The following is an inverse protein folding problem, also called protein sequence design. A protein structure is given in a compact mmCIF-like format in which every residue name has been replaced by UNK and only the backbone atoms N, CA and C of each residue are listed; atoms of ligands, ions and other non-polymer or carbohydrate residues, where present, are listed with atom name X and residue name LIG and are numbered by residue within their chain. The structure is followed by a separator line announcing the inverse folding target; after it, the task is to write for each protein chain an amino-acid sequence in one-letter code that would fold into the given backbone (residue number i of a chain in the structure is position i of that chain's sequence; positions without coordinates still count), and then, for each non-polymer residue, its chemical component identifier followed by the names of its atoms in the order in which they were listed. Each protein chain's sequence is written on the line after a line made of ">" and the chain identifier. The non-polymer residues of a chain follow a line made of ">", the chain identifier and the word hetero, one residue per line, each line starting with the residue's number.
data_IF_182338566984
#
_entry.id   IF_182338566984
#
_cell.length_a   1.000
_cell.length_b   1.000
_cell.length_c   1.000
_cell.angle_alpha   90.00
_cell.angle_beta   90.00
_cell.angle_gamma   90.00
#
_symmetry.space_group_name_H-M   'P 1'
#
loop_
_entity.id
_entity.type
_entity.pdbx_description
1 polymer ?
#
# COMPACT_ATOMS: atom_id res chain seq x y z
N UNK A 1 7.01 27.94 4.38
CA UNK A 1 6.06 27.19 5.06
C UNK A 1 5.15 26.62 3.77
N UNK A 2 4.93 25.78 3.51
CA UNK A 2 4.06 25.32 2.66
C UNK A 2 2.31 25.34 2.47
N UNK A 3 2.01 25.88 3.97
CA UNK A 3 0.54 26.69 4.32
C UNK A 3 0.03 25.08 4.28
N UNK A 4 0.21 24.10 4.72
CA UNK A 4 -0.71 22.57 4.13
C UNK A 4 -1.82 22.86 5.80
N UNK A 5 -3.25 22.23 5.11
CA UNK A 5 -4.10 22.56 6.15
C UNK A 5 -4.57 21.10 6.38
N UNK A 6 -4.78 20.26 7.77
CA UNK A 6 -4.87 19.09 8.05
C UNK A 6 -6.76 19.37 7.75
N UNK A 7 -7.63 18.70 6.97
CA UNK A 7 -8.86 18.86 6.92
C UNK A 7 -9.49 17.31 7.07
N UNK A 8 -10.46 17.52 7.12
CA UNK A 8 -12.17 16.39 7.25
C UNK A 8 -12.47 16.74 5.89
N UNK A 9 -13.19 16.09 5.12
CA UNK A 9 -14.41 16.29 3.88
C UNK A 9 -15.29 17.40 4.50
N UNK A 10 -16.10 17.19 5.38
CA UNK A 10 -16.89 17.88 6.28
C UNK A 10 -16.43 19.51 6.40
N UNK A 11 -15.09 19.76 6.21
CA UNK A 11 -14.34 21.18 6.37
C UNK A 11 -14.47 21.33 5.31
N UNK A 12 -14.48 20.70 3.67
CA UNK A 12 -13.96 21.08 2.83
C UNK A 12 -15.55 21.65 1.75
N UNK A 13 -15.61 22.85 0.70
CA UNK A 13 -16.84 23.14 0.16
C UNK A 13 -15.91 23.83 -0.91
N UNK A 14 -16.94 24.26 -1.63
CA UNK A 14 -17.03 24.87 -2.86
C UNK A 14 -17.30 27.00 -2.82
N UNK A 15 -16.60 27.78 -3.50
CA UNK A 15 -16.75 28.83 -3.45
C UNK A 15 -17.83 29.43 -4.55
N UNK A 16 -18.67 30.28 -4.49
CA UNK A 16 -19.28 30.81 -5.86
C UNK A 16 -18.90 30.49 -7.57
N UNK A 17 -17.54 30.61 -7.46
CA UNK A 17 -16.66 30.62 -8.74
C UNK A 17 -15.97 28.88 -8.91
N UNK A 18 -16.95 28.38 -8.25
CA UNK A 18 -16.31 26.81 -7.81
C UNK A 18 -14.94 26.30 -7.54
N UNK A 19 -14.24 27.25 -6.87
CA UNK A 19 -13.59 26.56 -6.54
C UNK A 19 -12.89 26.22 -5.39
N UNK A 20 -12.17 24.97 -4.71
CA UNK A 20 -12.37 24.30 -3.31
C UNK A 20 -11.84 25.26 -2.40
N UNK A 21 -12.04 25.29 -1.14
CA UNK A 21 -12.25 26.21 0.07
C UNK A 21 -12.22 25.23 1.42
N UNK A 22 -11.26 25.42 1.94
CA UNK A 22 -11.44 24.85 3.40
C UNK A 22 -12.70 25.74 4.05
N UNK A 23 -13.60 25.27 4.69
CA UNK A 23 -14.64 26.17 4.91
C UNK A 23 -14.77 27.15 6.47
N UNK A 24 -13.80 26.32 7.32
CA UNK A 24 -13.78 27.17 8.35
C UNK A 24 -12.88 28.64 8.40
N UNK A 25 -11.79 28.32 7.75
CA UNK A 25 -10.96 29.64 7.35
C UNK A 25 -10.77 29.85 6.20
N UNK A 26 -12.12 29.95 5.08
CA UNK A 26 -12.06 30.42 4.00
C UNK A 26 -11.00 30.44 3.16
N UNK A 27 -9.98 29.87 3.24
CA UNK A 27 -9.16 29.65 2.33
C UNK A 27 -9.15 28.43 1.25
N UNK A 28 -8.68 29.36 0.54
CA UNK A 28 -8.75 28.38 -1.34
C UNK A 28 -7.59 27.48 -0.79
N UNK A 29 -8.11 26.24 -1.23
CA UNK A 29 -7.07 25.37 -1.91
C UNK A 29 -6.86 24.83 -3.18
N UNK A 30 -5.64 24.89 -3.78
CA UNK A 30 -4.88 24.63 -4.90
C UNK A 30 -4.65 23.20 -5.03
N UNK A 31 -4.11 22.61 -4.10
CA UNK A 31 -3.65 21.47 -4.06
C UNK A 31 -4.60 20.35 -2.63
N UNK A 32 -4.70 19.18 -2.91
CA UNK A 32 -5.50 17.81 -1.88
C UNK A 32 -4.16 16.70 -2.02
N UNK A 33 -4.24 16.59 -0.92
CA UNK A 33 -3.50 15.15 -0.69
C UNK A 33 -4.38 14.25 -0.12
N UNK A 34 -4.64 13.56 -0.53
CA UNK A 34 -5.59 12.63 -0.41
C UNK A 34 -4.82 11.49 0.44
N UNK A 35 -6.03 11.35 1.81
CA UNK A 35 -5.33 10.22 2.91
C UNK A 35 -7.13 9.21 3.04
N UNK A 36 -8.24 9.31 2.38
CA UNK A 36 -9.26 8.66 2.46
C UNK A 36 -9.26 7.88 1.41
N UNK A 37 -10.10 7.16 1.00
CA UNK A 37 -10.49 5.94 0.15
C UNK A 37 -11.60 7.00 -0.91
N UNK A 38 -11.28 6.74 -1.97
CA UNK A 38 -11.98 7.35 -3.01
C UNK A 38 -12.85 7.52 -3.05
N UNK A 39 -13.95 5.93 -3.22
CA UNK A 39 -15.03 6.13 -3.29
C UNK A 39 -15.65 6.89 -2.19
N UNK A 40 -15.38 6.63 -0.94
CA UNK A 40 -15.66 8.03 0.23
C UNK A 40 -15.86 9.37 -0.22
N UNK A 41 -14.61 9.72 -0.84
CA UNK A 41 -14.44 11.13 -1.07
C UNK A 41 -15.82 11.61 -1.85
N UNK A 42 -15.25 11.00 -3.02
CA UNK A 42 -16.40 11.51 -4.23
C UNK A 42 -17.57 10.92 -3.68
N UNK A 43 -18.01 10.54 -2.95
CA UNK A 43 -19.62 10.16 -2.80
C UNK A 43 -19.81 11.37 -1.96
N UNK A 44 -18.97 11.90 -0.53
CA UNK A 44 -19.59 12.82 0.20
C UNK A 44 -18.67 14.24 -0.65
N UNK A 45 -18.27 14.53 -1.53
CA UNK A 45 -17.69 15.60 -2.46
C UNK A 45 -17.68 15.75 -4.05
N UNK A 46 -19.04 14.90 -5.00
CA UNK A 46 -19.39 14.73 -6.06
C UNK A 46 -18.29 15.66 -6.76
N UNK A 47 -18.65 16.86 -6.10
CA UNK A 47 -17.69 18.43 -7.47
C UNK A 47 -16.46 18.43 -7.19
N UNK A 48 -15.29 17.96 -6.11
CA UNK A 48 -14.46 17.67 -6.54
C UNK A 48 -14.05 17.04 -7.85
N UNK A 49 -14.59 16.33 -8.42
CA UNK A 49 -14.32 15.92 -9.67
C UNK A 49 -14.00 17.02 -10.94
N UNK A 50 -15.38 17.62 -10.80
CA UNK A 50 -15.39 18.71 -11.81
C UNK A 50 -14.51 19.67 -11.68
N UNK A 51 -14.32 20.06 -10.26
CA UNK A 51 -12.91 21.20 -10.29
C UNK A 51 -11.87 20.75 -10.09
N UNK A 52 -11.23 19.26 -10.14
CA UNK A 52 -9.75 19.03 -10.71
C UNK A 52 -10.16 19.13 -12.10
N UNK A 53 -11.13 18.39 -12.95
CA UNK A 53 -10.94 18.36 -14.56
C UNK A 53 -10.57 19.92 -15.02
N UNK A 54 -11.50 21.09 -14.52
CA UNK A 54 -11.42 22.40 -14.57
C UNK A 54 -10.58 22.68 -14.43
N UNK A 55 -9.21 22.30 -13.97
CA UNK A 55 -8.11 22.51 -13.54
C UNK A 55 -8.05 23.54 -12.45
N UNK A 56 -9.30 23.50 -11.65
CA UNK A 56 -9.53 24.56 -9.77
C UNK A 56 -8.90 24.41 -8.92
N UNK A 57 -8.40 23.10 -8.72
CA UNK A 57 -7.60 22.52 -7.53
C UNK A 57 -7.01 21.27 -8.63
N UNK A 58 -5.63 20.87 -7.96
CA UNK A 58 -5.06 19.88 -8.36
C UNK A 58 -5.02 18.36 -7.44
N UNK A 59 -5.82 17.34 -7.37
CA UNK A 59 -5.68 15.94 -6.33
C UNK A 59 -4.63 15.38 -6.44
N UNK A 60 -3.78 15.06 -5.58
CA UNK A 60 -2.46 14.36 -5.82
C UNK A 60 -3.28 12.41 -5.58
N UNK A 61 -2.80 11.83 -6.15
CA UNK A 61 -3.54 10.84 -6.81
C UNK A 61 -5.14 10.93 -7.40
N UNK A 62 -4.99 10.91 -8.73
CA UNK A 62 -6.04 11.32 -9.83
C UNK A 62 -7.23 10.23 -9.13
N UNK A 63 -8.04 10.84 -9.54
CA UNK A 63 -9.38 9.90 -9.72
C UNK A 63 -9.07 8.29 -10.35
N UNK A 64 -9.64 7.37 -9.92
CA UNK A 64 -9.24 6.21 -10.10
C UNK A 64 -8.13 5.94 -10.35
N UNK A 65 -6.99 6.30 -9.65
CA UNK A 65 -5.68 5.68 -8.98
C UNK A 65 -5.53 4.71 -7.92
N UNK A 66 -6.88 4.22 -7.63
CA UNK A 66 -6.66 3.40 -6.49
C UNK A 66 -6.72 1.60 -7.30
N UNK A 67 -6.63 1.98 -8.62
CA UNK A 67 -6.38 0.95 -8.97
C UNK A 67 -5.27 0.05 -9.25
N UNK A 68 -4.52 0.97 -8.87
CA UNK A 68 -2.80 0.94 -8.54
C UNK A 68 -2.64 0.21 -7.42
N UNK A 69 -3.61 0.59 -6.43
CA UNK A 69 -3.58 0.05 -5.24
C UNK A 69 -4.00 -1.79 -5.14
N UNK A 70 -4.91 -1.95 -5.56
CA UNK A 70 -5.09 -3.93 -6.05
C UNK A 70 -4.42 -4.13 -5.91
N UNK A 71 -4.36 -5.31 -5.11
CA UNK A 71 -3.25 -5.71 -5.03
C UNK A 71 -3.48 -7.58 -6.22
N UNK A 72 -4.61 -7.28 -7.25
CA UNK A 72 -4.74 -8.24 -8.48
C UNK A 72 -3.19 -6.99 -9.16
N UNK A 73 -3.09 -6.09 -9.45
CA UNK A 73 -2.39 -5.61 -10.56
C UNK A 73 -1.02 -5.90 -10.23
N UNK A 74 -0.46 -6.19 -9.00
CA UNK A 74 1.15 -6.70 -8.71
C UNK A 74 0.84 -7.98 -9.20
N UNK A 75 0.34 -9.01 -9.53
CA UNK A 75 0.60 -10.26 -10.67
C UNK A 75 0.76 -9.91 -11.94
N UNK A 76 0.29 -9.04 -12.60
CA UNK A 76 1.27 -8.38 -14.01
C UNK A 76 1.58 -7.37 -14.08
N UNK A 77 2.60 -6.79 -13.01
CA UNK A 77 4.00 -6.14 -12.66
C UNK A 77 4.99 -6.97 -13.60
N UNK A 78 5.31 -7.45 -13.68
CA UNK A 78 6.41 -8.03 -14.18
C UNK A 78 6.85 -8.20 -15.66
N UNK A 79 5.05 -8.70 -15.59
CA UNK A 79 4.93 -8.59 -17.69
C UNK A 79 5.10 -6.85 -18.40
N UNK A 80 3.97 -5.94 -17.73
CA UNK A 80 3.84 -4.77 -17.66
C UNK A 80 5.40 -4.24 -18.07
N UNK A 81 6.39 -4.55 -17.12
CA UNK A 81 7.75 -4.08 -17.46
C UNK A 81 8.33 -4.48 -18.65
N UNK A 82 8.10 -5.89 -18.75
CA UNK A 82 8.41 -6.71 -20.27
C UNK A 82 7.75 -5.78 -21.44
N UNK A 83 6.35 -5.92 -21.42
CA UNK A 83 5.85 -5.70 -22.49
C UNK A 83 5.99 -3.96 -22.84
N UNK A 84 6.02 -2.75 -21.70
CA UNK A 84 6.28 -1.32 -21.76
C UNK A 84 7.46 -1.19 -22.23
N UNK A 85 8.48 -1.70 -21.07
CA UNK A 85 9.82 -1.10 -21.36
C UNK A 85 10.54 -1.65 -21.96
N UNK A 86 10.30 -2.97 -22.05
CA UNK A 86 11.26 -3.82 -22.96
C UNK A 86 12.31 -4.61 -21.72
N UNK A 87 12.39 -4.86 -21.32
CA UNK A 87 13.27 -4.59 -19.82
C UNK A 87 13.10 -6.27 -18.98
N UNK A 88 13.70 -6.55 -18.38
CA UNK A 88 13.39 -7.41 -17.24
C UNK A 88 13.06 -7.04 -15.93
N UNK A 89 12.57 -7.32 -14.86
CA UNK A 89 12.53 -6.36 -13.57
C UNK A 89 14.00 -6.67 -13.07
N UNK A 90 14.02 -5.95 -12.39
CA UNK A 90 15.40 -5.35 -11.77
C UNK A 90 15.73 -6.06 -10.43
N UNK A 91 14.16 -6.08 -9.37
CA UNK A 91 13.48 -6.18 -8.12
C UNK A 91 12.71 -7.34 -8.08
N UNK A 92 12.98 -9.17 -7.98
CA UNK A 92 12.08 -9.91 -8.52
C UNK A 92 10.81 -9.74 -7.50
N UNK A 93 9.86 -9.74 -7.69
CA UNK A 93 8.57 -9.66 -7.33
C UNK A 93 8.48 -11.37 -6.50
N UNK A 94 7.72 -10.84 -5.57
CA UNK A 94 7.07 -12.07 -4.67
C UNK A 94 6.35 -12.56 -5.86
N UNK A 95 6.47 -14.48 -5.86
CA UNK A 95 5.46 -15.21 -6.91
C UNK A 95 3.81 -15.17 -6.27
N UNK A 96 3.03 -14.28 -7.39
CA UNK A 96 1.41 -13.71 -6.90
C UNK A 96 0.45 -15.06 -7.84
N UNK A 97 -0.41 -15.31 -7.02
CA UNK A 97 -1.38 -16.53 -8.13
C UNK A 97 -2.57 -15.33 -7.84
N UNK A 98 -3.15 -15.15 -9.13
CA UNK A 98 -4.85 -14.51 -8.92
C UNK A 98 -5.88 -15.67 -8.92
N UNK A 99 -6.49 -15.87 -7.94
CA UNK A 99 -7.81 -16.68 -7.92
C UNK A 99 -8.44 -16.55 -8.78
N UNK A 100 -8.53 -15.45 -9.02
CA UNK A 100 -9.76 -15.36 -10.57
C UNK A 100 -9.38 -16.46 -11.86
N UNK A 101 -8.18 -16.49 -11.76
CA UNK A 101 -7.72 -17.68 -12.55
C UNK A 101 -8.00 -19.52 -12.32
N UNK A 102 -9.17 -19.94 -12.28
CA UNK A 102 -9.48 -21.31 -12.40
C UNK A 102 -7.62 -22.26 -11.54
N UNK A 103 -6.80 -22.12 -12.93
CA UNK A 103 -5.50 -22.99 -12.63
C UNK A 103 -4.81 -22.78 -11.27
N UNK A 104 -4.67 -20.84 -11.15
CA UNK A 104 -4.14 -20.64 -10.45
C UNK A 104 -4.73 -21.06 -8.75
N UNK A 105 -5.85 -21.10 -8.94
CA UNK A 105 -6.71 -20.92 -7.89
C UNK A 105 -6.71 -22.87 -7.64
N UNK A 106 -7.19 -23.31 -8.27
CA UNK A 106 -6.42 -24.78 -7.71
C UNK A 106 -5.13 -25.09 -7.01
N UNK A 107 -4.11 -24.41 -7.71
CA UNK A 107 -2.89 -24.73 -7.04
C UNK A 107 -2.98 -23.66 -5.93
N UNK A 108 -3.49 -22.82 -5.46
CA UNK A 108 -3.35 -22.23 -4.05
C UNK A 108 -3.97 -22.91 -3.13
N UNK A 109 -5.58 -23.47 -3.53
CA UNK A 109 -6.82 -24.31 -2.42
C UNK A 109 -5.74 -25.34 -2.93
N UNK A 110 -4.47 -26.17 -3.27
CA UNK A 110 -4.24 -27.51 -2.66
C UNK A 110 -3.12 -26.85 -1.32
N UNK A 111 -2.22 -25.98 -1.68
CA UNK A 111 -1.44 -25.65 -0.67
C UNK A 111 -1.97 -24.53 0.18
N UNK A 112 -2.83 -24.04 0.35
CA UNK A 112 -3.87 -22.75 1.13
C UNK A 112 -2.65 -22.51 2.35
N UNK A 113 -2.57 -23.82 3.14
CA UNK A 113 -1.78 -23.37 4.37
C UNK A 113 -0.14 -23.34 4.72
N UNK A 114 0.30 -23.19 3.08
CA UNK A 114 1.76 -22.79 3.15
C UNK A 114 2.09 -21.55 2.16
N UNK A 115 1.07 -20.60 2.13
CA UNK A 115 0.93 -19.36 1.02
C UNK A 115 0.92 -18.19 2.18
N UNK A 116 1.06 -17.12 1.76
CA UNK A 116 0.26 -15.85 2.55
C UNK A 116 -1.10 -15.45 1.25
N UNK A 117 -2.37 -15.46 1.91
CA UNK A 117 -3.09 -15.44 1.28
C UNK A 117 -4.00 -13.44 1.58
N UNK A 118 -4.45 -12.68 0.66
CA UNK A 118 -4.62 -11.44 0.81
C UNK A 118 -6.09 -11.24 0.16
N UNK A 119 -6.66 -10.20 0.84
CA UNK A 119 -7.99 -9.58 0.19
C UNK A 119 -7.07 -8.10 -0.88
N UNK A 120 -7.38 -8.63 -2.06
CA UNK A 120 -7.16 -7.26 -2.92
C UNK A 120 -7.30 -6.10 -2.46
N UNK A 121 -8.42 -5.57 -2.32
CA UNK A 121 -8.63 -4.01 -1.82
C UNK A 121 -8.22 -4.00 -0.20
N UNK A 122 -7.89 -5.13 0.34
CA UNK A 122 -7.65 -5.16 2.00
C UNK A 122 -6.18 -3.67 2.37
N UNK A 123 -6.22 -3.23 3.54
CA UNK A 123 -4.65 -2.56 3.95
C UNK A 123 -4.47 -2.85 5.63
N UNK A 124 -3.16 -2.22 5.65
CA UNK A 124 -2.53 -2.61 7.24
C UNK A 124 -2.67 -3.51 7.38
N UNK A 125 -2.32 -4.63 6.94
CA UNK A 125 -2.48 -6.11 6.95
C UNK A 125 -4.09 -6.78 7.52
N UNK A 126 -4.65 -6.00 7.41
CA UNK A 126 -6.14 -6.45 7.38
C UNK A 126 -6.66 -7.60 6.51
N UNK A 127 -7.68 -8.27 6.48
CA UNK A 127 -7.06 -9.50 5.64
C UNK A 127 -6.20 -10.47 4.83
N UNK A 128 -5.58 -10.63 5.64
CA UNK A 128 -3.92 -11.43 5.11
C UNK A 128 -4.00 -12.28 6.29
N UNK A 129 -4.17 -13.54 5.86
CA UNK A 129 -3.81 -14.58 6.50
C UNK A 129 -2.30 -15.09 5.54
N UNK A 130 -1.14 -15.53 7.23
CA UNK A 130 0.01 -16.14 6.54
C UNK A 130 -0.23 -17.84 7.30
N UNK A 131 -0.15 -18.47 6.31
CA UNK A 131 -0.51 -19.74 6.63
C UNK A 131 0.40 -20.67 7.18
N UNK A 132 1.82 -20.82 7.32
CA UNK A 132 2.34 -20.86 8.37
C UNK A 132 2.42 -20.47 9.60
N UNK A 133 2.06 -19.33 10.02
CA UNK A 133 1.72 -18.74 10.85
C UNK A 133 0.21 -19.54 11.96
N UNK A 134 -0.30 -20.07 11.22
CA UNK A 134 -1.77 -19.63 11.40
C UNK A 134 -2.30 -21.22 11.87
N UNK A 135 -3.40 -21.43 12.72
CA UNK A 135 -4.06 -22.62 13.75
C UNK A 135 -4.71 -23.35 12.08
N UNK A 136 -4.68 -24.80 12.00
CA UNK A 136 -4.75 -25.24 11.08
C UNK A 136 -7.12 -24.95 10.97
N UNK A 137 -7.02 -24.63 12.04
CA UNK A 137 -8.84 -23.97 12.22
C UNK A 137 -9.17 -22.73 11.79
N UNK A 138 -8.16 -21.92 11.94
CA UNK A 138 -7.82 -20.75 11.23
C UNK A 138 -7.92 -20.82 9.66
N UNK A 139 -6.74 -21.82 9.21
CA UNK A 139 -6.84 -21.87 7.87
C UNK A 139 -8.21 -22.50 7.17
N UNK A 140 -8.37 -23.26 7.48
CA UNK A 140 -9.74 -23.92 7.19
C UNK A 140 -11.19 -22.95 7.02
N UNK A 141 -11.34 -21.84 8.03
CA UNK A 141 -12.02 -20.61 7.93
C UNK A 141 -11.94 -20.12 7.20
N UNK A 142 -10.58 -19.37 6.95
CA UNK A 142 -10.01 -18.34 6.33
C UNK A 142 -10.19 -19.20 4.71
N UNK A 143 -10.20 -20.28 4.49
CA UNK A 143 -10.40 -20.94 3.23
C UNK A 143 -11.68 -20.81 2.31
N UNK A 144 -12.62 -21.27 3.64
CA UNK A 144 -14.21 -21.11 3.39
C UNK A 144 -14.78 -19.93 2.81
N UNK A 145 -13.96 -18.87 3.32
CA UNK A 145 -14.36 -17.38 3.11
C UNK A 145 -13.73 -17.01 1.32
N UNK A 146 -12.89 -17.49 1.33
CA UNK A 146 -12.17 -17.42 -0.10
C UNK A 146 -12.82 -17.97 -1.23
N UNK A 147 -13.07 -18.92 -0.81
CA UNK A 147 -14.02 -20.09 -2.12
C UNK A 147 -15.18 -19.48 -2.08
N UNK A 148 -15.62 -18.62 -1.58
CA UNK A 148 -17.06 -17.86 -1.44
C UNK A 148 -17.00 -17.14 -3.11
N UNK A 149 -15.60 -16.10 -2.73
CA UNK A 149 -15.22 -14.90 -3.67
C UNK A 149 -14.26 -15.18 -3.77
N UNK A 150 -13.74 -15.79 -4.77
CA UNK A 150 -12.18 -16.32 -4.65
C UNK A 150 -11.79 -14.90 -5.84
N UNK A 151 -12.71 -14.16 -6.47
CA UNK A 151 -11.84 -13.24 -7.44
C UNK A 151 -11.42 -11.48 -6.51
N UNK A 152 -11.92 -12.11 -5.04
CA UNK A 152 -11.96 -11.09 -4.29
C UNK A 152 -10.41 -11.26 -3.71
N UNK A 153 -9.48 -11.80 -3.74
CA UNK A 153 -8.28 -12.68 -3.28
C UNK A 153 -7.24 -12.89 -4.35
N UNK A 154 -5.92 -12.95 -3.59
CA UNK A 154 -4.43 -13.08 -4.24
C UNK A 154 -3.75 -14.07 -3.21
N UNK A 155 -2.92 -14.94 -3.82
CA UNK A 155 -2.46 -15.60 -2.94
C UNK A 155 -0.56 -15.11 -3.51
N UNK A 156 0.03 -15.38 -2.27
CA UNK A 156 1.98 -15.00 -2.59
C UNK A 156 2.39 -16.27 -1.71
N UNK A 157 3.90 -16.44 -2.41
CA UNK A 157 4.68 -17.22 -1.72
C UNK A 157 5.39 -16.36 -0.29
N UNK A 158 5.36 -17.01 0.76
CA UNK A 158 6.18 -16.53 1.63
C UNK A 158 7.50 -16.32 1.56
N UNK A 159 7.83 -14.60 1.76
CA UNK A 159 8.86 -14.12 1.71
C UNK A 159 9.98 -14.31 2.84
N UNK A 160 10.91 -15.07 3.12
CA UNK A 160 11.85 -14.94 4.08
C UNK A 160 12.46 -13.70 3.80
N UNK A 161 11.81 -12.88 4.75
CA UNK A 161 12.21 -11.27 4.93
C UNK A 161 13.99 -11.44 5.72
N UNK A 162 14.57 -10.56 5.40
CA UNK A 162 15.92 -10.07 6.09
C UNK A 162 15.79 -9.87 7.40
N UNK A 163 16.71 -10.32 8.78
CA UNK A 163 16.32 -9.82 9.62
C UNK A 163 17.37 -8.33 10.22
N UNK A 164 16.79 -7.57 10.57
CA UNK A 164 17.95 -6.38 11.25
C UNK A 164 17.22 -6.57 12.69
N UNK A 165 18.52 -6.02 13.93
CA UNK A 165 18.26 -6.11 15.25
C UNK A 165 17.86 -5.01 15.85
N UNK A 166 16.41 -4.96 16.57
CA UNK A 166 15.66 -4.35 16.87
C UNK A 166 16.65 -4.02 18.42
N UNK A 167 16.61 -2.48 19.11
CA UNK A 167 16.92 -2.38 19.96
C UNK A 167 15.42 -1.94 20.83
N UNK A 168 15.58 -2.59 22.33
CA UNK A 168 14.19 -2.49 22.64
C UNK A 168 14.82 -2.01 24.52
N UNK A 169 14.36 -0.66 24.45
CA UNK A 169 14.63 -0.23 26.04
C UNK A 169 13.70 -1.07 27.27
N UNK A 170 14.24 -2.00 28.17
CA UNK A 170 12.69 -2.52 29.15
C UNK A 170 13.46 -2.17 30.76
N UNK A 171 13.21 -1.75 31.66
CA UNK A 171 13.09 -1.90 32.69
C UNK A 171 14.66 -1.21 32.98
N UNK A 172 15.35 -0.22 32.82
CA UNK A 172 16.75 0.15 32.88
C UNK A 172 17.80 -0.65 32.28
N UNK A 173 17.20 -1.60 31.45
CA UNK A 173 18.38 -2.64 30.34
C UNK A 173 17.59 -2.36 28.86
N UNK A 174 18.51 -2.65 27.87
CA UNK A 174 18.51 -2.20 26.42
C UNK A 174 18.77 -3.87 26.49
N UNK A 175 17.54 -4.61 25.43
CA UNK A 175 17.24 -6.19 24.73
C UNK A 175 17.09 -5.41 23.71
N UNK A 176 18.50 -6.80 22.48
CA UNK A 176 18.75 -6.63 20.92
C UNK A 176 17.76 -7.51 20.88
N UNK A 177 17.22 -7.64 19.78
CA UNK A 177 16.36 -9.15 19.24
C UNK A 177 16.48 -8.40 17.32
N UNK A 178 16.51 -9.86 16.80
CA UNK A 178 16.32 -10.17 15.41
C UNK A 178 15.10 -10.03 15.40
N UNK A 179 14.81 -8.67 14.17
CA UNK A 179 13.42 -8.92 13.93
C UNK A 179 12.99 -8.80 12.36
N UNK A 180 12.05 -9.06 11.52
CA UNK A 180 11.82 -8.64 10.55
C UNK A 180 11.92 -7.52 9.53
N UNK A 181 12.46 -7.40 8.79
CA UNK A 181 12.72 -5.51 8.20
C UNK A 181 12.59 -5.59 6.91
N UNK A 182 11.92 -4.35 6.11
CA UNK A 182 11.43 -4.48 5.08
C UNK A 182 11.56 -2.78 4.81
N UNK A 183 12.32 -2.77 3.50
CA UNK A 183 12.24 -1.11 3.21
C UNK A 183 11.36 -0.31 2.26
N UNK A 184 10.31 0.54 2.98
CA UNK A 184 9.44 1.31 2.29
C UNK A 184 9.93 2.29 1.13
N UNK A 185 10.25 2.37 -0.21
CA UNK A 185 10.66 3.38 -1.23
C UNK A 185 9.67 4.03 -1.69
N UNK A 186 9.86 5.34 -1.63
CA UNK A 186 9.05 6.46 -2.00
C UNK A 186 9.74 6.64 -3.83
N UNK A 187 9.13 6.34 -4.58
CA UNK A 187 9.16 6.95 -6.05
C UNK A 187 8.43 8.24 -6.75
N UNK A 188 8.99 8.94 -7.09
CA UNK A 188 7.97 10.38 -7.58
C UNK A 188 8.37 10.48 -8.88
N UNK A 189 7.65 11.06 -9.48
CA UNK A 189 7.25 11.11 -11.39
C UNK A 189 7.12 13.03 -10.75
N UNK A 190 8.00 14.02 -11.17
CA UNK A 190 8.41 15.02 -10.71
C UNK A 190 7.82 15.63 -12.05
N UNK A 191 7.59 15.24 -13.02
CA UNK A 191 7.28 15.64 -14.31
C UNK A 191 6.41 15.09 -15.23
N UNK A 192 4.36 15.29 -15.18
CA UNK A 192 3.79 14.54 -15.59
C UNK A 192 3.78 14.59 -17.20
N UNK A 193 4.50 15.25 -17.96
CA UNK A 193 4.66 14.57 -19.69
C UNK A 193 5.53 14.30 -19.64
N UNK A 194 6.81 13.50 -18.63
CA UNK A 194 7.82 12.49 -19.03
C UNK A 194 7.11 11.38 -17.93
N UNK A 195 6.80 10.38 -18.18
CA UNK A 195 7.06 9.53 -17.30
C UNK A 195 8.14 8.75 -17.49
N UNK A 196 9.32 8.73 -18.44
CA UNK A 196 10.65 8.45 -18.06
C UNK A 196 11.50 8.83 -16.72
N UNK A 197 10.69 9.89 -16.84
CA UNK A 197 11.60 11.09 -15.18
C UNK A 197 11.10 10.11 -14.11
N UNK A 198 11.65 9.08 -13.55
CA UNK A 198 11.61 8.85 -12.22
C UNK A 198 12.42 9.30 -11.25
N UNK A 199 12.35 9.57 -10.12
CA UNK A 199 13.24 9.89 -9.01
C UNK A 199 13.31 8.93 -7.82
N UNK A 200 13.76 8.53 -6.91
CA UNK A 200 14.06 7.98 -5.78
C UNK A 200 14.21 8.40 -4.43
N UNK A 201 13.56 9.04 -4.22
CA UNK A 201 13.80 9.46 -2.68
C UNK A 201 15.22 8.79 -1.86
N UNK A 202 16.12 9.52 -1.56
CA UNK A 202 17.40 9.04 -0.97
C UNK A 202 16.53 8.90 0.55
N UNK A 203 17.24 7.11 1.02
CA UNK A 203 16.97 6.98 2.20
C UNK A 203 15.73 6.34 2.43
N UNK A 204 15.26 5.28 2.12
CA UNK A 204 13.79 4.32 2.09
C UNK A 204 13.68 4.50 3.59
N UNK A 205 12.30 4.30 3.66
CA UNK A 205 11.75 3.72 5.42
C UNK A 205 11.79 2.74 5.71
N UNK A 206 12.76 2.09 6.71
CA UNK A 206 12.61 1.31 7.17
C UNK A 206 12.16 0.35 8.02
N UNK A 207 10.76 -0.43 8.24
CA UNK A 207 9.64 -1.16 9.16
C UNK A 207 10.54 -2.02 9.55
N UNK A 208 10.06 -2.26 10.95
CA UNK A 208 10.67 -3.63 11.70
C UNK A 208 9.44 -4.33 12.18
N UNK A 209 9.46 -5.37 11.68
CA UNK A 209 7.89 -6.33 12.88
C UNK A 209 8.17 -6.59 14.58
N UNK A 210 7.49 -6.90 14.75
CA UNK A 210 7.82 -7.24 16.54
C UNK A 210 8.41 -8.68 16.30
N UNK A 211 9.33 -8.75 17.00
CA UNK A 211 9.71 -10.11 17.12
C UNK A 211 8.97 -11.11 17.22
N UNK A 212 10.08 -12.27 16.02
CA UNK A 212 9.00 -13.66 15.41
C UNK A 212 7.53 -13.55 15.08
N UNK A 213 7.32 -12.35 14.45
CA UNK A 213 5.99 -12.31 13.10
C UNK A 213 6.82 -11.50 12.20
N UNK A 214 6.06 -11.91 10.85
CA UNK A 214 6.10 -11.37 9.77
C UNK A 214 5.52 -9.74 9.26
N UNK A 215 4.41 -9.80 9.59
CA UNK A 215 3.85 -8.12 9.69
C UNK A 215 4.76 -7.20 10.29
N UNK A 216 5.18 -6.10 9.02
CA UNK A 216 6.31 -5.19 9.40
C UNK A 216 5.23 -4.00 9.57
N UNK A 217 4.01 -4.13 9.61
CA UNK A 217 3.41 -2.69 9.66
C UNK A 217 2.94 -2.04 10.97
N UNK A 218 3.21 -0.58 11.49
CA UNK A 218 2.53 -0.41 12.34
C UNK A 218 1.61 -0.38 12.72
N UNK A 219 0.85 -0.34 11.88
CA UNK A 219 -0.41 -0.47 13.10
C UNK A 219 -0.53 -2.29 13.57
N UNK A 220 0.32 -2.96 13.12
CA UNK A 220 0.49 -4.17 13.81
C UNK A 220 1.62 -4.23 14.92
N UNK A 221 2.13 -3.38 15.49
CA UNK A 221 2.71 -3.07 16.35
C UNK A 221 4.48 -3.16 16.06
N UNK A 222 4.44 -2.91 14.56
CA UNK A 222 5.91 -2.58 14.07
C UNK A 222 6.47 -1.63 13.98
N UNK A 223 7.35 -1.37 14.07
CA UNK A 223 8.82 -0.31 14.47
C UNK A 223 8.64 0.55 13.57
N UNK A 224 9.94 1.67 13.47
CA UNK A 224 10.44 2.16 12.35
C UNK A 224 12.08 2.29 12.91
N UNK A 225 12.83 2.54 11.91
CA UNK A 225 14.29 2.99 11.79
C UNK A 225 14.63 3.97 10.77
N UNK A 226 15.65 4.59 11.01
CA UNK A 226 16.33 5.50 10.44
C UNK A 226 17.10 4.76 9.14
N UNK A 227 17.00 4.94 8.00
CA UNK A 227 17.75 4.33 6.57
C UNK A 227 18.85 5.19 6.72
N UNK A 228 20.04 4.94 6.61
CA UNK A 228 20.63 5.42 6.27
C UNK A 228 21.97 5.30 4.91
N UNK A 229 21.75 5.43 3.85
CA UNK A 229 22.53 5.26 2.40
C UNK A 229 23.99 5.96 2.47
N UNK A 230 24.93 5.04 2.53
CA UNK A 230 26.50 5.10 2.50
C UNK A 230 26.92 4.96 1.58
N UNK A 231 27.38 6.39 0.90
CA UNK A 231 28.32 6.52 -0.46
C UNK A 231 29.47 5.47 -0.51
N UNK A 232 29.76 4.44 -0.99
CA UNK A 232 31.27 3.55 -1.29
C UNK A 232 32.86 4.35 -1.89
#
# INVERSE_FOLDING_TARGET
>A
EMGAILAEIRDLGFDREGYLVHEPTRRRIDVVYERVDEDILYAELPELIDCHVEGKVHVLFAPNSEVVDDKGVEVFVPEMIRTYLGEEPLIKNAQTWSLAVPEERRYVMERFGELVVKSRGGYGGKDVMIGPEESRESIERFRRVVERNPTEYVAQELIDFSTHVLCEAREGSVVFRDSYADYRVIALAPDPKDPNVVEIVPGPLTRVAVPGKHVVNISSGGKMKDTWVLEN
#
